data_IF_749841692875
#
_entry.id   IF_749841692875
#
_cell.length_a   1.000
_cell.length_b   1.000
_cell.length_c   1.000
_cell.angle_alpha   90.00
_cell.angle_beta   90.00
_cell.angle_gamma   90.00
#
_symmetry.space_group_name_H-M   'P 1'
#
loop_
_entity.id
_entity.type
_entity.pdbx_description
1 polymer ?
#
# COMPACT_ATOMS: atom_id res chain seq x y z
N UNK A 1 -8.24 14.38 2.52
CA UNK A 1 -8.07 13.23 1.30
C UNK A 1 -7.15 12.38 1.97
N UNK A 2 -7.56 11.20 1.34
CA UNK A 2 -6.75 9.73 2.07
C UNK A 2 -5.58 9.27 0.87
N UNK A 3 -4.30 9.03 1.31
CA UNK A 3 -3.50 8.73 -0.08
C UNK A 3 -3.86 7.24 -0.30
N UNK A 4 -3.75 6.90 -1.70
CA UNK A 4 -3.81 5.81 -2.00
C UNK A 4 -2.91 5.20 -2.72
N UNK A 5 -2.65 3.69 -2.42
CA UNK A 5 -1.29 2.88 -3.09
C UNK A 5 -1.66 1.83 -3.60
N UNK A 6 -1.00 1.60 -4.72
CA UNK A 6 -1.67 0.58 -5.48
C UNK A 6 -0.71 -0.51 -5.69
N UNK A 7 -1.22 -1.63 -5.09
CA UNK A 7 0.13 -3.09 -4.15
C UNK A 7 -0.28 -4.03 -5.53
N UNK A 8 0.34 -4.91 -5.29
CA UNK A 8 0.64 -6.38 -5.92
C UNK A 8 -0.13 -7.08 -5.11
N UNK A 9 -1.18 -8.13 -4.74
CA UNK A 9 -1.70 -8.77 -3.53
C UNK A 9 -0.75 -10.04 -3.21
N UNK A 10 -0.34 -10.35 -4.27
CA UNK A 10 0.50 -11.67 -4.21
C UNK A 10 1.92 -11.12 -4.07
N UNK A 11 2.42 -9.70 -3.08
CA UNK A 11 3.53 -9.86 -3.05
C UNK A 11 3.32 -9.36 -1.36
N UNK A 12 3.64 -10.43 -0.39
CA UNK A 12 3.59 -10.21 1.14
C UNK A 12 5.02 -10.41 1.58
N UNK A 13 5.40 -9.63 2.25
CA UNK A 13 7.00 -9.58 3.20
C UNK A 13 7.09 -9.44 4.47
N UNK A 14 7.82 -9.93 5.03
CA UNK A 14 8.00 -9.63 6.52
C UNK A 14 6.47 -9.72 7.64
N UNK A 15 6.04 -10.52 6.99
CA UNK A 15 4.32 -10.86 7.83
C UNK A 15 3.47 -10.04 7.00
N UNK A 16 3.16 -8.96 7.30
CA UNK A 16 1.96 -8.46 6.87
C UNK A 16 2.48 -7.32 5.99
N UNK A 17 3.58 -6.87 5.29
CA UNK A 17 4.28 -6.32 4.72
C UNK A 17 3.86 -6.09 3.33
N UNK A 18 4.23 -5.46 2.77
CA UNK A 18 4.16 -5.66 1.38
C UNK A 18 5.13 -4.08 0.80
N UNK A 19 5.20 -3.76 -0.55
CA UNK A 19 5.76 -2.14 -0.81
C UNK A 19 5.55 -1.89 -2.79
N UNK A 20 5.84 -0.82 -3.01
CA UNK A 20 5.13 0.03 -4.13
C UNK A 20 6.45 1.04 -4.31
N UNK A 21 6.30 0.93 -5.96
CA UNK A 21 7.19 1.64 -6.14
C UNK A 21 6.50 3.41 -6.16
N UNK A 22 7.16 4.39 -6.05
CA UNK A 22 6.58 6.06 -6.35
C UNK A 22 5.49 6.06 -6.88
N UNK A 23 5.73 5.61 -8.33
CA UNK A 23 4.79 5.84 -9.01
C UNK A 23 3.67 5.41 -9.31
N UNK A 24 3.50 4.39 -8.52
CA UNK A 24 2.08 3.80 -7.60
C UNK A 24 1.44 4.55 -6.36
N UNK A 25 1.76 6.01 -5.90
CA UNK A 25 1.52 6.46 -4.86
C UNK A 25 0.70 7.54 -5.55
N UNK A 26 -0.90 7.48 -5.27
CA UNK A 26 -1.48 8.79 -5.68
C UNK A 26 -1.98 9.37 -4.07
N UNK A 27 -0.87 10.76 -4.35
CA UNK A 27 -1.03 11.77 -2.71
C UNK A 27 0.10 11.80 -2.12
N UNK A 28 0.38 12.61 -0.70
CA UNK A 28 1.31 12.64 -0.24
C UNK A 28 1.16 11.59 0.80
N UNK A 29 2.91 11.03 1.20
CA UNK A 29 3.19 10.06 1.74
C UNK A 29 4.44 10.41 3.09
N UNK A 30 3.95 10.21 4.02
CA UNK A 30 4.99 10.12 5.79
C UNK A 30 4.84 8.86 6.32
N UNK A 31 6.03 7.85 6.84
CA UNK A 31 6.07 7.25 7.86
C UNK A 31 5.12 7.24 9.30
N UNK A 32 4.43 6.52 9.07
CA UNK A 32 3.27 6.17 10.04
C UNK A 32 1.72 6.86 9.91
N UNK A 33 2.06 7.26 8.43
CA UNK A 33 0.41 7.76 7.63
C UNK A 33 -0.51 6.22 7.67
N UNK A 34 -1.80 6.18 8.17
CA UNK A 34 -2.82 5.50 7.50
C UNK A 34 -3.16 5.66 5.59
N UNK A 35 -3.35 5.00 5.09
CA UNK A 35 -3.63 5.09 3.73
C UNK A 35 -4.33 3.59 3.58
N UNK A 36 -5.09 4.13 2.44
CA UNK A 36 -5.39 2.84 1.46
C UNK A 36 -4.64 2.51 0.61
N UNK A 37 -5.18 1.04 0.23
CA UNK A 37 -3.79 0.22 -0.65
C UNK A 37 -5.54 -0.58 -1.52
N UNK A 38 -4.71 -0.83 -2.72
CA UNK A 38 -5.68 -1.38 -3.66
C UNK A 38 -4.62 -2.15 -4.95
N UNK A 39 -5.81 -2.85 -5.13
CA UNK A 39 -5.03 -3.71 -6.59
C UNK A 39 -6.34 -3.54 -7.43
N UNK A 40 -5.93 -2.89 -8.68
CA UNK A 40 -6.91 -2.28 -9.66
C UNK A 40 -7.18 -3.33 -10.50
N UNK A 41 -6.51 -4.36 -10.95
CA UNK A 41 -7.00 -5.55 -11.53
C UNK A 41 -7.96 -6.90 -11.39
N UNK A 42 -7.90 -6.62 -9.15
CA UNK A 42 -9.13 -7.66 -8.83
C UNK A 42 -9.62 -6.88 -8.44
N UNK A 43 -9.69 -5.50 -8.79
CA UNK A 43 -10.74 -4.65 -7.68
C UNK A 43 -11.07 -4.75 -6.07
N UNK A 44 -9.84 -4.88 -5.55
CA UNK A 44 -9.91 -5.20 -4.14
C UNK A 44 -9.44 -3.87 -3.38
N UNK A 45 -9.70 -3.56 -2.51
CA UNK A 45 -9.06 -2.47 -1.44
C UNK A 45 -8.79 -2.49 -0.08
N UNK A 46 -8.03 -1.84 0.42
CA UNK A 46 -8.07 -2.07 2.41
C UNK A 46 -7.22 -1.02 2.85
N UNK A 47 -7.14 -0.99 4.02
CA UNK A 47 -6.39 -0.49 4.42
C UNK A 47 -4.66 -0.65 5.07
N UNK A 48 -3.73 0.18 5.11
CA UNK A 48 -2.48 -0.07 5.08
C UNK A 48 -1.60 1.18 5.86
N UNK A 49 -0.62 1.44 6.25
CA UNK A 49 0.18 2.08 6.94
C UNK A 49 1.59 1.87 6.42
N UNK A 50 2.45 2.86 6.15
CA UNK A 50 3.16 3.18 6.00
C UNK A 50 4.29 3.10 6.66
N UNK A 51 5.45 2.41 6.69
CA UNK A 51 6.39 1.74 7.71
C UNK A 51 8.01 2.15 7.52
N UNK A 52 7.96 2.55 6.35
CA UNK A 52 9.34 3.33 5.13
C UNK A 52 9.48 3.71 3.91
N UNK A 53 9.90 5.20 4.14
CA UNK A 53 10.34 5.50 2.75
C UNK A 53 11.36 5.58 2.14
N UNK A 54 11.77 4.47 1.32
CA UNK A 54 13.17 5.03 0.63
C UNK A 54 13.30 5.97 -0.89
N UNK A 55 13.46 6.69 -0.50
CA UNK A 55 13.72 7.74 -1.61
C UNK A 55 14.77 7.12 -2.69
N UNK A 56 16.10 6.99 -2.26
CA UNK A 56 16.63 6.21 -3.28
C UNK A 56 16.29 5.28 -4.41
N UNK A 57 15.79 4.25 -3.10
CA UNK A 57 15.02 2.95 -4.87
C UNK A 57 13.90 3.50 -5.07
N UNK A 58 13.21 5.00 -4.46
CA UNK A 58 12.01 5.13 -4.68
C UNK A 58 10.81 4.19 -4.34
N UNK A 59 10.84 3.92 -3.48
CA UNK A 59 10.13 2.81 -2.81
C UNK A 59 9.71 2.73 -1.54
N UNK A 60 8.43 2.43 -1.58
CA UNK A 60 7.18 2.85 0.07
C UNK A 60 7.27 1.44 0.38
N UNK A 61 7.65 0.73 1.60
CA UNK A 61 7.28 -0.01 2.66
C UNK A 61 5.88 0.26 3.15
N UNK A 62 5.49 -0.78 3.55
CA UNK A 62 3.80 -0.85 3.82
C UNK A 62 3.82 -2.28 4.86
N UNK A 63 3.04 -1.78 6.00
CA UNK A 63 2.37 -2.52 6.85
C UNK A 63 0.75 -2.77 6.07
N UNK A 64 0.28 -3.77 5.81
CA UNK A 64 -1.02 -4.19 5.34
C UNK A 64 -2.11 -4.56 6.19
N UNK A 65 -3.24 -3.91 6.85
CA UNK A 65 -4.33 -5.19 7.32
C UNK A 65 -5.29 -5.75 6.04
N UNK A 66 -4.27 -7.15 6.26
CA UNK A 66 -4.67 -8.08 5.35
C UNK A 66 -6.61 -8.41 5.49
N UNK A 67 -7.11 -8.19 6.49
CA UNK A 67 -8.14 -8.42 7.04
C UNK A 67 -8.92 -7.65 6.42
N UNK A 68 -8.79 -6.54 6.25
CA UNK A 68 -9.61 -5.09 5.75
C UNK A 68 -10.12 -5.35 4.23
N UNK A 69 -9.11 -6.17 3.58
CA UNK A 69 -9.56 -6.46 2.37
C UNK A 69 -10.81 -7.03 1.77
N UNK A 70 -11.30 -6.08 1.06
CA UNK A 70 -12.81 -6.00 0.35
C UNK A 70 -12.83 -6.31 -1.13
N UNK A 71 -13.35 -6.76 -1.77
CA UNK A 71 -13.37 -6.70 -3.54
C UNK A 71 -14.71 -5.74 -3.63
N UNK A 72 -14.37 -4.60 -4.67
CA UNK A 72 -15.83 -3.69 -4.94
C UNK A 72 -16.74 -4.44 -6.37
N UNK A 73 -16.20 -5.67 -6.83
CA UNK A 73 -17.48 -6.28 -7.90
C UNK A 73 -18.65 -6.62 -6.80
#
# INVERSE_FOLDING_TARGET
MITRIEIDLNVRIRGNGSFAGFEDVRGPISVGQEIEVYEQESAVFGRGRVTEIDSERELVYLSVDWGSLVSRL
#
